data_IF_294701849493
#
_entry.id   IF_294701849493
#
_cell.length_a   1.000
_cell.length_b   1.000
_cell.length_c   1.000
_cell.angle_alpha   90.00
_cell.angle_beta   90.00
_cell.angle_gamma   90.00
#
_symmetry.space_group_name_H-M   'P 1'
#
loop_
_entity.id
_entity.type
_entity.pdbx_description
1 polymer ?
#
# COMPACT_ATOMS: atom_id res chain seq x y z
N UNK A 1 -3.35 -11.59 8.61
CA UNK A 1 -3.89 -10.58 8.29
C UNK A 1 -5.53 -10.54 9.10
N UNK A 2 -5.91 -9.44 8.91
CA UNK A 2 -7.40 -9.57 9.63
C UNK A 2 -8.30 -9.61 8.52
N UNK A 3 -9.12 -10.74 8.29
CA UNK A 3 -9.97 -10.46 7.44
C UNK A 3 -11.63 -10.35 7.84
N UNK A 4 -12.22 -9.23 7.70
CA UNK A 4 -13.72 -9.54 8.15
C UNK A 4 -14.38 -10.72 6.65
N UNK A 5 -15.64 -10.93 7.62
CA UNK A 5 -16.01 -12.10 6.92
C UNK A 5 -17.14 -11.97 5.46
N UNK A 6 -16.44 -10.54 5.10
CA UNK A 6 -16.86 -10.13 3.36
C UNK A 6 -15.90 -10.90 2.62
N UNK A 7 -14.33 -10.74 2.88
CA UNK A 7 -13.42 -10.72 2.89
C UNK A 7 -13.12 -12.23 2.44
N UNK A 8 -13.44 -12.50 3.90
CA UNK A 8 -13.85 -14.10 3.56
C UNK A 8 -14.22 -15.21 2.73
N UNK A 9 -15.46 -14.16 2.70
CA UNK A 9 -16.56 -14.82 1.91
C UNK A 9 -15.71 -15.10 0.15
N UNK A 10 -15.21 -13.46 -0.17
CA UNK A 10 -14.22 -13.40 -1.29
C UNK A 10 -13.53 -14.69 -1.57
N UNK A 11 -12.45 -14.78 -0.61
CA UNK A 11 -11.29 -16.02 -0.48
C UNK A 11 -12.30 -17.42 -0.70
N UNK A 12 -13.04 -17.59 -0.15
CA UNK A 12 -13.87 -18.83 -0.38
C UNK A 12 -14.18 -19.01 -1.06
N UNK A 13 -14.85 -18.38 -2.19
CA UNK A 13 -15.17 -18.15 -3.50
C UNK A 13 -14.18 -18.12 -4.49
N UNK A 14 -13.11 -17.51 -4.73
CA UNK A 14 -12.18 -17.79 -5.07
C UNK A 14 -11.00 -19.34 -5.32
N UNK A 15 -11.45 -20.11 -3.99
CA UNK A 15 -11.43 -21.46 -3.84
C UNK A 15 -12.44 -22.44 -4.16
N UNK A 16 -13.58 -21.98 -4.99
CA UNK A 16 -14.34 -22.95 -5.92
C UNK A 16 -15.44 -23.15 -4.90
N UNK A 17 -15.55 -22.48 -3.26
CA UNK A 17 -16.82 -22.86 -2.31
C UNK A 17 -18.13 -22.08 -2.80
N UNK A 18 -19.30 -22.73 -2.85
CA UNK A 18 -20.70 -21.85 -3.53
C UNK A 18 -21.38 -21.30 -1.55
N UNK A 19 -20.54 -20.44 -1.87
CA UNK A 19 -20.78 -20.53 -0.50
C UNK A 19 -21.80 -18.37 -0.43
N UNK A 20 -22.99 -18.33 0.88
CA UNK A 20 -23.60 -17.66 0.92
C UNK A 20 -23.04 -16.80 2.14
N UNK A 21 -23.08 -15.35 1.97
CA UNK A 21 -22.42 -14.66 2.97
C UNK A 21 -22.80 -14.49 4.38
N UNK A 22 -24.71 -14.79 3.99
CA UNK A 22 -25.53 -14.72 5.26
C UNK A 22 -24.54 -15.89 6.06
N UNK A 23 -24.19 -17.21 5.28
CA UNK A 23 -24.30 -18.30 6.32
C UNK A 23 -22.40 -17.91 6.79
N UNK A 24 -21.68 -17.30 6.15
CA UNK A 24 -19.85 -17.21 6.45
C UNK A 24 -20.29 -16.37 7.73
N UNK A 25 -21.31 -15.51 7.68
CA UNK A 25 -21.03 -14.10 8.94
C UNK A 25 -21.45 -14.83 10.13
N UNK A 26 -22.72 -15.85 10.12
CA UNK A 26 -22.88 -16.68 11.23
C UNK A 26 -21.82 -17.69 11.51
N UNK A 27 -21.24 -18.52 10.68
CA UNK A 27 -20.08 -19.34 10.81
C UNK A 27 -18.58 -18.24 11.74
N UNK A 28 -18.29 -17.19 10.95
CA UNK A 28 -17.44 -16.31 11.62
C UNK A 28 -17.70 -15.37 12.80
N UNK A 29 -18.80 -15.31 13.43
CA UNK A 29 -19.52 -15.40 14.86
C UNK A 29 -19.70 -16.07 15.59
N UNK A 30 -19.77 -17.41 15.22
CA UNK A 30 -19.83 -18.49 16.37
C UNK A 30 -18.23 -18.72 16.56
N UNK A 31 -17.39 -18.86 15.69
CA UNK A 31 -15.75 -18.65 15.80
C UNK A 31 -15.49 -17.69 16.63
N UNK A 32 -16.20 -17.09 16.90
CA UNK A 32 -15.40 -15.67 17.92
C UNK A 32 -14.45 -14.70 16.96
N UNK A 33 -14.50 -14.69 15.50
CA UNK A 33 -13.61 -13.84 15.14
C UNK A 33 -14.05 -12.63 14.51
N UNK A 34 -14.98 -12.19 14.96
CA UNK A 34 -15.21 -10.47 15.39
C UNK A 34 -14.31 -9.16 15.87
N UNK A 35 -14.01 -8.72 14.98
CA UNK A 35 -12.77 -7.41 14.98
C UNK A 35 -13.57 -6.69 16.15
N UNK A 36 -13.30 -5.93 17.36
CA UNK A 36 -13.79 -5.16 18.21
C UNK A 36 -13.55 -4.15 17.60
N UNK A 37 -14.87 -3.51 16.82
CA UNK A 37 -14.07 -1.79 16.14
C UNK A 37 -15.17 -1.11 17.37
N UNK A 38 -14.25 0.21 17.37
CA UNK A 38 -14.73 1.22 18.01
C UNK A 38 -16.27 1.63 17.27
N UNK A 39 -17.43 2.18 17.75
CA UNK A 39 -18.17 3.00 16.82
C UNK A 39 -17.59 3.97 16.33
N UNK A 40 -17.65 3.87 15.05
CA UNK A 40 -17.28 5.23 14.36
C UNK A 40 -17.87 6.68 15.39
N UNK A 41 -16.76 7.54 15.26
CA UNK A 41 -17.36 8.80 15.77
C UNK A 41 -17.98 9.72 14.79
N UNK A 42 -19.00 10.39 14.98
CA UNK A 42 -19.76 10.91 13.86
C UNK A 42 -18.88 11.51 13.16
N UNK A 43 -19.06 11.39 12.01
CA UNK A 43 -17.72 12.05 10.74
C UNK A 43 -18.39 13.34 10.68
N UNK A 44 -17.47 14.35 10.47
CA UNK A 44 -17.88 15.84 9.98
C UNK A 44 -17.58 15.49 8.40
N UNK A 45 -18.39 15.12 7.49
CA UNK A 45 -17.96 15.39 5.84
C UNK A 45 -17.17 16.19 5.87
N UNK A 46 -15.79 15.40 5.16
CA UNK A 46 -14.84 16.34 5.10
C UNK A 46 -15.06 17.07 3.65
N UNK A 47 -14.83 18.51 3.52
CA UNK A 47 -14.96 19.38 2.49
C UNK A 47 -13.71 18.69 1.55
N UNK A 48 -13.69 17.95 0.26
CA UNK A 48 -12.45 17.32 -0.50
C UNK A 48 -12.29 18.38 -1.42
N UNK A 49 -11.38 19.05 -1.86
CA UNK A 49 -10.47 19.75 -2.51
C UNK A 49 -11.03 19.70 -4.56
N UNK A 50 -11.90 20.47 -4.70
CA UNK A 50 -12.53 20.42 -6.04
C UNK A 50 -11.25 20.97 -7.34
N UNK A 51 -10.27 20.96 -6.49
CA UNK A 51 -8.90 21.30 -7.39
C UNK A 51 -8.25 20.04 -8.03
N UNK A 52 -8.53 19.05 -6.94
CA UNK A 52 -7.75 17.51 -7.23
C UNK A 52 -8.43 16.29 -7.82
N UNK A 53 -8.27 16.31 -9.23
CA UNK A 53 -8.56 15.06 -10.05
C UNK A 53 -8.55 13.75 -9.56
N UNK A 54 -9.52 13.29 -9.54
CA UNK A 54 -9.27 11.68 -9.29
C UNK A 54 -8.58 10.99 -10.47
N UNK A 55 -7.86 9.99 -9.80
CA UNK A 55 -6.76 9.35 -11.13
C UNK A 55 -8.01 7.96 -11.88
N UNK A 56 -7.90 7.96 -12.99
CA UNK A 56 -8.31 7.10 -13.69
C UNK A 56 -7.53 6.01 -14.31
N UNK A 57 -6.51 5.62 -13.57
CA UNK A 57 -5.95 4.75 -15.00
C UNK A 57 -4.30 4.76 -13.03
N UNK A 58 -3.84 3.52 -13.26
CA UNK A 58 -2.50 3.38 -12.66
C UNK A 58 -1.31 4.24 -12.85
N UNK A 59 -0.46 4.53 -11.80
CA UNK A 59 0.58 5.60 -12.11
C UNK A 59 0.43 6.76 -12.53
N UNK A 60 -0.74 6.96 -12.12
CA UNK A 60 -1.32 8.66 -12.28
C UNK A 60 -1.12 9.79 -10.90
N UNK A 61 -0.95 9.01 -9.87
CA UNK A 61 -1.69 9.41 -8.66
C UNK A 61 -0.86 8.31 -7.50
N UNK A 62 0.31 8.70 -7.16
CA UNK A 62 0.71 8.03 -6.00
C UNK A 62 -0.02 8.74 -4.42
N UNK A 63 0.11 8.48 -3.60
CA UNK A 63 0.31 8.75 -1.91
C UNK A 63 1.24 7.98 -1.19
N UNK A 64 2.07 9.03 -0.72
CA UNK A 64 2.86 8.41 0.37
C UNK A 64 2.93 9.39 1.63
N UNK A 65 3.57 8.83 2.70
CA UNK A 65 3.65 9.16 3.80
C UNK A 65 4.94 8.47 4.74
N UNK A 66 5.24 9.06 5.95
CA UNK A 66 6.28 8.16 7.25
C UNK A 66 5.44 7.71 8.03
N UNK A 67 5.63 6.67 8.55
CA UNK A 67 5.38 5.73 9.77
C UNK A 67 6.28 5.80 10.74
N UNK A 68 6.27 5.44 12.47
CA UNK A 68 6.97 5.04 12.63
C UNK A 68 6.43 3.79 13.95
N UNK A 69 7.51 3.00 14.24
CA UNK A 69 7.36 1.98 14.87
C UNK A 69 8.69 1.53 15.85
N UNK A 70 8.71 0.53 16.88
CA UNK A 70 9.98 0.45 17.21
C UNK A 70 9.95 -0.99 17.68
N UNK A 71 11.43 -0.94 17.53
CA UNK A 71 12.61 -2.70 17.69
C UNK A 71 12.07 -3.26 18.83
N UNK A 72 12.23 -4.46 19.21
CA UNK A 72 12.01 -5.00 20.51
C UNK A 72 13.19 -4.44 21.67
N UNK A 73 14.37 -3.61 21.31
CA UNK A 73 15.28 -2.83 22.50
C UNK A 73 14.74 -1.57 22.32
N UNK A 74 13.74 -1.22 22.14
CA UNK A 74 13.56 0.27 21.92
C UNK A 74 14.02 1.10 21.18
N UNK A 75 14.54 0.52 20.02
CA UNK A 75 15.24 2.14 19.19
C UNK A 75 14.12 2.17 18.01
N UNK A 76 14.23 3.13 17.76
CA UNK A 76 12.92 3.96 17.05
C UNK A 76 13.02 3.03 15.31
N UNK A 77 12.03 2.64 14.43
CA UNK A 77 12.15 2.50 13.16
C UNK A 77 10.95 3.59 12.12
N UNK A 78 11.43 3.52 11.30
CA UNK A 78 10.65 4.44 10.18
C UNK A 78 10.42 3.35 9.06
N UNK A 79 8.98 3.65 8.63
CA UNK A 79 8.21 3.21 7.61
C UNK A 79 7.51 4.13 6.34
N UNK A 80 8.34 4.15 5.23
CA UNK A 80 7.67 4.78 4.29
C UNK A 80 6.45 4.54 3.58
N UNK A 81 5.67 4.32 3.53
CA UNK A 81 4.49 4.01 2.78
C UNK A 81 3.71 4.80 1.42
N UNK A 82 4.13 3.82 0.57
CA UNK A 82 3.78 4.57 -1.07
C UNK A 82 2.19 3.68 -1.72
N UNK A 83 1.03 4.45 -1.79
CA UNK A 83 0.16 3.78 -2.24
C UNK A 83 -0.46 4.20 -3.80
N UNK A 84 -0.90 3.54 -5.02
CA UNK A 84 -1.09 3.65 -5.99
C UNK A 84 -2.81 4.22 -5.66
N UNK A 85 -3.54 5.45 -5.90
CA UNK A 85 -4.55 6.05 -5.46
C UNK A 85 -6.02 5.21 -5.91
N UNK A 86 -5.32 5.20 -7.38
CA UNK A 86 -6.37 3.96 -8.44
C UNK A 86 -6.61 2.54 -8.34
N UNK A 87 -5.42 2.06 -8.53
CA UNK A 87 -5.39 0.40 -8.19
C UNK A 87 -5.19 0.14 -6.69
N UNK A 88 -4.99 0.83 -5.90
CA UNK A 88 -4.42 0.50 -4.23
C UNK A 88 -3.66 -0.27 -3.93
N UNK A 89 -2.23 -0.42 -5.11
CA UNK A 89 -0.81 -0.89 -5.34
C UNK A 89 -0.28 -0.36 -4.26
N UNK A 90 0.14 -1.34 -3.49
CA UNK A 90 1.20 -0.40 -2.73
C UNK A 90 3.04 -1.14 -3.30
N UNK A 91 3.61 0.13 -4.32
CA UNK A 91 4.42 -0.20 -5.07
C UNK A 91 6.08 -0.18 -4.16
N UNK A 92 5.55 0.06 -2.99
CA UNK A 92 6.93 -0.23 -2.40
C UNK A 92 6.78 0.38 -0.37
N UNK A 93 7.04 -0.30 0.26
CA UNK A 93 7.69 -0.33 1.91
C UNK A 93 8.80 -0.43 2.35
N UNK A 94 9.05 1.14 2.17
CA UNK A 94 10.61 1.28 2.79
C UNK A 94 10.69 1.18 4.77
N UNK A 95 11.62 0.17 5.54
CA UNK A 95 11.99 0.40 6.37
C UNK A 95 13.37 0.67 6.78
N UNK A 96 13.45 1.64 7.71
CA UNK A 96 15.05 2.14 7.75
C UNK A 96 15.05 2.75 8.79
N UNK A 97 16.16 3.43 9.34
CA UNK A 97 16.23 4.23 11.02
C UNK A 97 15.99 5.38 10.97
N UNK A 98 16.12 6.27 9.87
CA UNK A 98 16.16 7.30 9.83
C UNK A 98 14.91 7.73 8.48
N UNK A 99 13.73 8.99 9.00
CA UNK A 99 13.30 9.40 7.59
C UNK A 99 13.78 10.31 6.79
N UNK A 100 14.27 10.14 5.84
CA UNK A 100 15.61 11.33 4.98
C UNK A 100 14.98 11.49 3.80
N UNK A 101 15.55 12.27 3.12
CA UNK A 101 14.60 12.29 1.79
C UNK A 101 15.49 11.25 0.78
N UNK A 102 16.54 11.31 0.89
CA UNK A 102 17.68 10.05 0.30
C UNK A 102 16.70 8.52 0.39
N UNK A 103 16.12 8.67 2.03
CA UNK A 103 15.62 7.08 1.68
C UNK A 103 14.38 7.04 1.04
N UNK A 104 13.36 8.57 0.88
CA UNK A 104 12.82 8.20 -0.25
C UNK A 104 12.63 8.08 -1.36
N UNK A 105 13.54 8.48 -1.96
CA UNK A 105 14.21 8.64 -3.17
C UNK A 105 14.87 7.11 -3.81
N UNK A 106 15.62 6.54 -2.88
CA UNK A 106 15.76 5.44 -2.91
C UNK A 106 14.13 4.40 -3.01
N UNK A 107 13.54 4.60 -2.07
CA UNK A 107 12.23 3.83 -2.44
C UNK A 107 11.73 4.23 -3.98
N UNK A 108 11.53 5.76 -4.10
CA UNK A 108 10.89 5.60 -5.47
C UNK A 108 11.68 5.16 -6.71
N UNK A 109 13.22 4.99 -6.36
CA UNK A 109 13.77 4.55 -7.88
C UNK A 109 13.56 2.84 -7.70
N UNK A 110 13.05 2.01 -6.46
CA UNK A 110 13.09 0.53 -6.04
C UNK A 110 11.58 0.69 -6.70
N UNK A 111 10.66 1.30 -6.56
CA UNK A 111 9.11 1.11 -7.02
C UNK A 111 9.35 1.30 -9.02
N UNK A 112 10.04 2.32 -9.44
CA UNK A 112 10.30 2.51 -10.28
C UNK A 112 10.67 1.77 -11.45
N UNK A 113 11.51 0.68 -11.03
CA UNK A 113 11.95 -0.55 -11.76
C UNK A 113 11.00 -1.58 -11.58
N UNK A 114 10.11 -1.87 -10.73
CA UNK A 114 9.07 -2.70 -10.77
C UNK A 114 7.94 -2.35 -11.44
N UNK A 115 6.89 -1.03 -11.02
CA UNK A 115 6.24 -0.30 -11.42
C UNK A 115 6.00 0.73 -12.49
N UNK A 116 7.36 0.90 -12.71
CA UNK A 116 7.02 2.88 -13.29
C UNK A 116 7.26 3.99 -12.42
N UNK A 117 6.89 4.79 -12.72
CA UNK A 117 6.68 6.43 -11.98
C UNK A 117 5.31 6.50 -11.94
N UNK A 118 4.98 7.03 -11.33
CA UNK A 118 3.53 8.07 -10.87
C UNK A 118 3.64 9.43 -11.76
N UNK A 119 2.70 10.17 -12.37
CA UNK A 119 2.95 11.55 -12.80
C UNK A 119 2.76 12.27 -11.55
N UNK A 120 2.03 12.04 -10.66
CA UNK A 120 2.01 12.96 -9.35
C UNK A 120 1.80 12.10 -7.78
N UNK A 121 2.43 12.93 -7.29
CA UNK A 121 3.24 12.26 -5.77
C UNK A 121 2.50 13.03 -4.54
N UNK A 122 1.33 12.59 -3.95
CA UNK A 122 0.48 13.10 -3.25
C UNK A 122 1.15 13.46 -1.48
N UNK A 123 2.32 14.03 -0.87
CA UNK A 123 2.58 13.82 0.34
C UNK A 123 1.92 15.08 0.82
N UNK A 124 2.61 14.92 2.41
CA UNK A 124 2.29 16.15 3.20
C UNK A 124 3.45 17.27 3.22
N UNK A 125 3.59 17.84 4.24
CA UNK A 125 4.60 18.99 4.60
C UNK A 125 5.96 18.72 5.54
N UNK A 126 6.19 18.01 5.61
CA UNK A 126 6.89 16.89 6.19
C UNK A 126 8.73 17.22 5.77
N UNK A 127 9.93 17.72 6.63
CA UNK A 127 11.04 17.88 5.98
C UNK A 127 11.70 16.83 4.90
N UNK A 128 11.11 15.86 5.21
CA UNK A 128 11.65 14.68 4.25
C UNK A 128 11.29 15.30 2.69
N UNK A 129 9.93 15.89 2.45
CA UNK A 129 8.95 15.72 1.31
C UNK A 129 9.53 16.95 1.06
N UNK A 130 9.62 17.84 1.83
CA UNK A 130 10.10 19.54 1.26
C UNK A 130 11.64 19.69 0.84
N UNK A 131 11.74 18.67 1.00
CA UNK A 131 13.77 18.84 0.82
C UNK A 131 14.07 18.77 -1.01
N UNK A 132 15.01 19.68 -0.83
CA UNK A 132 15.65 20.40 -1.75
C UNK A 132 16.18 19.07 -2.75
N UNK A 133 16.99 17.67 -2.29
CA UNK A 133 17.11 16.90 -3.22
C UNK A 133 15.70 15.77 -3.52
N UNK A 134 14.60 15.92 -2.94
CA UNK A 134 13.40 15.29 -3.68
C UNK A 134 13.14 15.87 -4.90
N UNK A 135 12.89 17.34 -4.53
CA UNK A 135 12.38 18.31 -5.82
C UNK A 135 13.04 18.13 -7.20
N UNK A 136 14.84 18.48 -6.69
CA UNK A 136 15.52 18.27 -8.00
C UNK A 136 15.56 16.82 -8.74
N UNK A 137 15.50 15.39 -7.97
CA UNK A 137 14.66 14.31 -8.18
C UNK A 137 13.74 13.92 -8.76
N UNK A 138 12.11 14.64 -8.46
CA UNK A 138 11.26 14.69 -9.21
C UNK A 138 10.93 15.76 -9.68
N UNK A 139 11.86 16.40 -10.11
CA UNK A 139 11.60 17.58 -11.10
C UNK A 139 12.69 16.77 -12.76
N UNK A 140 13.94 16.22 -12.24
CA UNK A 140 14.65 15.57 -13.23
C UNK A 140 13.74 13.71 -14.13
N UNK A 141 12.69 13.97 -12.84
CA UNK A 141 11.91 12.45 -13.43
C UNK A 141 10.60 13.34 -13.78
N UNK A 142 10.20 14.20 -13.82
CA UNK A 142 9.15 14.58 -14.92
C UNK A 142 7.68 14.09 -13.60
N UNK A 143 7.98 14.11 -12.42
CA UNK A 143 6.78 14.20 -11.17
C UNK A 143 6.63 15.41 -10.58
N UNK A 144 5.10 15.27 -10.47
CA UNK A 144 5.03 16.87 -10.12
C UNK A 144 4.17 15.95 -8.52
N UNK A 145 5.17 16.68 -7.24
CA UNK A 145 4.84 17.00 -5.87
C UNK A 145 3.71 17.39 -5.54
N UNK A 146 2.48 16.73 -4.92
CA UNK A 146 1.07 17.34 -4.62
C UNK A 146 1.63 17.96 -3.23
N UNK A 147 1.65 18.78 -2.76
CA UNK A 147 1.40 18.96 -0.95
C UNK A 147 0.48 18.97 -0.39
N UNK A 148 -0.02 18.30 0.75
CA UNK A 148 -1.40 18.91 1.13
C UNK A 148 -1.58 20.15 1.92
N UNK A 149 -2.30 20.58 2.29
CA UNK A 149 -2.91 21.83 2.84
C UNK A 149 -2.32 21.72 4.39
N UNK A 150 -1.39 22.69 4.78
CA UNK A 150 -1.77 22.74 6.67
C UNK A 150 -2.74 22.47 7.36
N UNK A 151 -2.88 21.09 8.36
CA UNK A 151 -4.25 20.97 9.29
C UNK A 151 -5.58 20.07 8.46
N UNK A 152 -4.71 20.18 7.18
CA UNK A 152 -6.00 19.26 6.66
C UNK A 152 -5.50 17.85 6.21
N UNK A 153 -5.88 16.87 6.60
CA UNK A 153 -5.18 15.15 6.76
C UNK A 153 -6.31 14.27 5.68
N UNK A 154 -7.36 15.30 5.36
CA UNK A 154 -8.26 14.69 4.59
C UNK A 154 -7.75 14.70 2.75
N UNK A 155 -6.66 15.63 2.96
CA UNK A 155 -5.78 15.90 1.74
C UNK A 155 -5.44 14.62 1.22
N UNK A 156 -4.83 14.03 2.31
CA UNK A 156 -3.55 12.97 1.83
C UNK A 156 -4.57 11.28 2.64
N UNK A 157 -6.29 11.08 2.60
CA UNK A 157 -6.63 10.31 2.87
C UNK A 157 -6.26 9.04 2.75
N UNK A 158 -6.17 8.65 1.31
CA UNK A 158 -5.50 7.37 0.69
C UNK A 158 -4.47 6.96 2.06
N UNK A 159 -3.30 7.51 1.56
CA UNK A 159 -2.43 6.78 2.51
C UNK A 159 -2.56 6.35 3.85
N UNK A 160 -3.08 7.44 4.55
CA UNK A 160 -3.77 7.50 5.89
C UNK A 160 -4.72 6.29 6.42
N UNK A 161 -5.62 6.04 5.21
CA UNK A 161 -6.52 4.67 5.28
C UNK A 161 -5.79 3.69 5.20
N UNK A 162 -4.80 3.51 4.08
CA UNK A 162 -3.71 2.82 3.99
C UNK A 162 -2.92 2.70 4.98
N UNK A 163 -2.35 3.50 5.46
CA UNK A 163 -1.37 3.29 6.86
C UNK A 163 -2.22 2.97 8.20
N UNK A 164 -3.59 3.43 8.15
CA UNK A 164 -4.74 2.67 9.27
C UNK A 164 -4.44 1.23 9.23
N UNK A 165 -4.29 0.93 8.24
CA UNK A 165 -4.27 -0.98 8.17
C UNK A 165 -3.01 -1.66 8.36
N UNK A 166 -2.18 -0.83 7.76
CA UNK A 166 -0.56 -1.51 7.64
C UNK A 166 -0.11 -1.83 9.60
N UNK A 167 -0.55 -0.53 10.27
CA UNK A 167 -0.61 -0.24 11.57
C UNK A 167 -1.12 -1.39 12.49
N UNK A 168 -2.85 -1.57 12.00
CA UNK A 168 -3.51 -2.92 12.19
C UNK A 168 -3.10 -3.92 12.25
N UNK A 169 -2.41 -4.40 11.18
CA UNK A 169 -2.52 -6.05 10.42
C UNK A 169 -1.32 -6.18 10.13
N UNK A 170 -0.31 -5.22 10.31
CA UNK A 170 1.25 -5.42 10.11
C UNK A 170 1.94 -5.26 11.69
N UNK A 171 2.64 -3.66 11.57
CA UNK A 171 3.32 -3.10 12.96
C UNK A 171 2.58 -3.52 14.30
N UNK A 172 1.25 -3.29 14.43
CA UNK A 172 0.60 -4.09 15.94
C UNK A 172 0.65 -5.37 16.22
N UNK A 173 0.89 -6.55 15.31
CA UNK A 173 1.00 -7.58 15.49
C UNK A 173 2.21 -8.55 15.18
N UNK A 174 3.08 -7.90 15.23
CA UNK A 174 4.50 -8.22 15.27
C UNK A 174 5.88 -7.54 16.03
N UNK A 175 6.26 -8.12 16.98
CA UNK A 175 7.43 -7.81 17.32
C UNK A 175 8.85 -7.82 16.62
N UNK A 176 9.42 -6.66 16.10
CA UNK A 176 10.75 -6.46 15.25
C UNK A 176 12.07 -6.36 16.23
N UNK A 177 12.45 -7.93 16.11
CA UNK A 177 14.03 -7.88 16.69
C UNK A 177 15.05 -6.87 16.24
N UNK A 178 15.21 -6.96 14.78
CA UNK A 178 15.89 -5.81 14.23
C UNK A 178 15.26 -5.21 13.23
N UNK A 179 16.38 -4.45 12.33
CA UNK A 179 15.86 -4.08 10.91
C UNK A 179 15.36 -4.98 9.81
N UNK A 180 16.40 -5.93 9.89
CA UNK A 180 16.17 -7.01 8.56
C UNK A 180 14.86 -8.24 8.87
N UNK A 181 14.64 -8.20 10.22
CA UNK A 181 13.17 -8.97 10.83
C UNK A 181 12.13 -7.85 10.50
N UNK A 182 12.66 -6.72 10.28
CA UNK A 182 11.07 -5.75 10.39
C UNK A 182 10.86 -5.53 8.70
N UNK A 183 11.96 -5.25 7.96
CA UNK A 183 11.85 -5.59 6.08
C UNK A 183 11.40 -6.78 5.94
N UNK A 184 11.52 -7.74 6.49
CA UNK A 184 11.38 -9.54 5.90
C UNK A 184 9.70 -9.15 6.45
N UNK A 185 9.16 -9.31 7.29
CA UNK A 185 7.56 -8.46 7.88
C UNK A 185 6.72 -8.09 6.97
N UNK A 186 7.32 -6.42 6.58
CA UNK A 186 6.75 -5.69 6.35
C UNK A 186 6.79 -5.99 5.01
N UNK A 187 8.21 -6.53 4.19
CA UNK A 187 7.37 -6.85 2.85
C UNK A 187 6.53 -8.42 2.54
N UNK A 188 6.42 -8.78 3.51
CA UNK A 188 5.74 -10.40 3.65
C UNK A 188 4.27 -9.76 3.27
N UNK A 189 4.02 -8.66 4.19
CA UNK A 189 2.50 -8.10 4.38
C UNK A 189 2.47 -7.38 2.83
N UNK A 190 3.01 -6.58 2.68
CA UNK A 190 3.06 -5.60 1.79
C UNK A 190 2.99 -6.79 0.06
N UNK A 191 3.55 -7.78 -0.16
CA UNK A 191 3.18 -8.93 -0.72
C UNK A 191 1.78 -9.54 -1.27
N UNK A 192 1.54 -9.55 0.55
CA UNK A 192 0.07 -10.52 0.58
C UNK A 192 -1.03 -9.36 0.27
N UNK A 193 -0.64 -8.31 0.91
CA UNK A 193 -1.67 -7.00 1.01
C UNK A 193 -1.99 -6.73 -1.05
N UNK A 194 -1.13 -6.70 -1.88
CA UNK A 194 -0.83 -7.04 -3.27
C UNK A 194 -1.68 -7.57 -3.88
N UNK A 195 -0.89 -9.12 -3.32
CA UNK A 195 -1.39 -10.14 -4.36
C UNK A 195 -2.72 -11.16 -4.14
N UNK A 196 -2.75 -10.77 -2.99
CA UNK A 196 -4.04 -11.85 -2.39
C UNK A 196 -5.02 -11.11 -1.49
N UNK A 197 -4.92 -10.00 -0.98
CA UNK A 197 -6.17 -9.42 -0.04
C UNK A 197 -7.04 -8.71 -1.38
N UNK A 198 -8.39 -9.15 -1.12
CA UNK A 198 -9.44 -8.47 -1.73
C UNK A 198 -10.15 -7.13 -1.14
N UNK A 199 -10.01 -6.14 -2.28
CA UNK A 199 -10.15 -5.07 -2.17
C UNK A 199 -11.78 -4.30 -2.61
N UNK A 200 -12.76 -4.02 -1.59
CA UNK A 200 -13.75 -3.82 -2.01
C UNK A 200 -14.20 -2.55 -3.04
N UNK A 201 -13.06 -1.68 -2.62
CA UNK A 201 -13.08 -0.31 -3.76
C UNK A 201 -12.62 -0.52 -5.15
N UNK A 202 -12.07 -1.49 -5.46
CA UNK A 202 -11.89 -2.19 -6.82
C UNK A 202 -12.54 -3.42 -7.13
N UNK A 203 -13.98 -3.72 -6.47
CA UNK A 203 -14.60 -4.85 -7.17
C UNK A 203 -14.35 -6.16 -6.47
N UNK A 204 -13.81 -5.73 -4.89
CA UNK A 204 -12.90 -7.10 -4.65
C UNK A 204 -11.71 -8.05 -4.90
N UNK A 205 -11.13 -6.97 -6.34
CA UNK A 205 -10.26 -7.80 -6.83
C UNK A 205 -8.77 -7.39 -6.20
N UNK A 206 -8.04 -8.51 -6.28
CA UNK A 206 -6.72 -7.66 -5.71
C UNK A 206 -5.89 -6.27 -6.47
N UNK A 207 -5.07 -5.52 -6.09
CA UNK A 207 -4.55 -4.97 -6.41
C UNK A 207 -3.68 -4.55 -7.42
N UNK A 208 -2.75 -6.24 -7.44
CA UNK A 208 -1.97 -6.24 -8.75
C UNK A 208 -2.57 -6.68 -9.66
N UNK A 209 -3.87 -7.32 -9.61
CA UNK A 209 -4.80 -8.34 -10.64
C UNK A 209 -4.84 -7.14 -12.06
N UNK A 210 -4.79 -5.51 -11.33
CA UNK A 210 -5.26 -4.12 -11.79
C UNK A 210 -3.90 -3.65 -12.77
N UNK A 211 -2.90 -4.40 -12.15
CA UNK A 211 -1.69 -3.68 -13.42
C UNK A 211 -1.77 -4.27 -13.84
N UNK A 212 -0.76 -4.12 -15.55
CA UNK A 212 -0.76 -4.98 -15.86
C UNK A 212 1.02 -4.73 -16.05
N UNK A 213 1.17 -6.53 -15.25
CA UNK A 213 3.13 -6.24 -15.65
C UNK A 213 3.66 -6.09 -17.40
N UNK A 214 4.46 -4.93 -17.14
CA UNK A 214 5.25 -5.07 -18.68
C UNK A 214 5.82 -6.70 -19.21
N UNK A 215 4.83 -7.15 -19.98
CA UNK A 215 5.95 -8.23 -20.42
C UNK A 215 7.02 -7.61 -21.25
N UNK A 216 7.65 -8.53 -19.69
CA UNK A 216 9.71 -8.72 -20.25
C UNK A 216 9.25 -10.18 -21.05
N UNK A 217 9.57 -10.16 -22.44
CA UNK A 217 10.11 -11.23 -23.51
C UNK A 217 11.17 -12.11 -22.76
N UNK A 218 10.14 -13.19 -22.36
CA UNK A 218 10.86 -14.49 -21.56
C UNK A 218 10.61 -15.27 -22.59
N UNK A 219 10.43 -15.08 -23.71
CA UNK A 219 10.40 -15.99 -24.97
C UNK A 219 11.87 -15.93 -25.98
N UNK A 220 12.95 -16.58 -25.73
CA UNK A 220 13.96 -17.13 -26.41
C UNK A 220 14.85 -17.76 -25.87
N UNK A 221 14.42 -18.77 -25.13
CA UNK A 221 15.71 -19.94 -24.95
C UNK A 221 14.82 -20.93 -24.31
N UNK A 222 15.04 -21.92 -25.41
CA UNK A 222 14.58 -23.43 -25.68
C UNK A 222 13.71 -24.01 -26.35
N UNK A 223 14.44 -23.93 -27.82
CA UNK A 223 13.84 -25.15 -29.26
C UNK A 223 14.89 -25.63 -28.67
N UNK A 224 14.61 -27.24 -28.61
CA UNK A 224 16.19 -28.17 -28.88
C UNK A 224 15.56 -28.89 -30.32
N UNK A 225 16.82 -28.42 -31.47
CA UNK A 225 17.03 -29.11 -32.42
C UNK A 225 16.34 -30.28 -31.87
N UNK A 226 15.91 -30.90 -32.66
CA UNK A 226 15.36 -32.77 -33.25
C UNK A 226 16.49 -32.71 -34.51
N UNK A 227 17.27 -33.33 -34.37
CA UNK A 227 18.22 -33.84 -35.29
C UNK A 227 17.02 -35.18 -35.75
N UNK A 228 16.50 -35.33 -37.11
CA UNK A 228 16.81 -36.44 -37.84
C UNK A 228 17.89 -37.39 -38.36
#
# INVERSE_FOLDING_TARGET
MRYGYRRITVLLRREGWRVNVKRVHRLYRLEGLQMRLKPPRRRVMAKLRDDRSSATGANQVWAMDWMYDELFDGRRLWVLTVVDTWSRVCPVMRVCRTATAIEVIDALEQARRQYGLATTIRVDQGSQFTSKELDLWAYANGVTLDFSRPGKPTDNAYVESFNATVRLECLGRHWFLDLDDAREKVEEWRAEYNEVRPHSAIGDRTPMSLIQRPQHDVEAAHRPEILS
#
